data_IF_971440255031
#
_entry.id   IF_971440255031
#
_cell.length_a   1.000
_cell.length_b   1.000
_cell.length_c   1.000
_cell.angle_alpha   90.00
_cell.angle_beta   90.00
_cell.angle_gamma   90.00
#
_symmetry.space_group_name_H-M   'P 1'
#
loop_
_entity.id
_entity.type
_entity.pdbx_description
1 polymer ?
#
# COMPACT_ATOMS: atom_id res chain seq x y z
N UNK A 1 25.06 -85.58 5.27
CA UNK A 1 23.62 -85.01 4.18
C UNK A 1 23.41 -83.63 4.84
N UNK A 2 23.75 -82.51 3.97
CA UNK A 2 23.61 -81.09 3.83
C UNK A 2 22.55 -80.48 4.42
N UNK A 3 22.57 -79.05 5.31
CA UNK A 3 21.23 -78.47 5.17
C UNK A 3 21.99 -77.16 5.78
N UNK A 4 21.81 -76.33 5.11
CA UNK A 4 22.31 -74.80 5.01
C UNK A 4 21.22 -73.60 6.14
N UNK A 5 21.73 -72.18 7.14
CA UNK A 5 21.12 -71.97 7.87
C UNK A 5 19.77 -70.80 6.86
N UNK A 6 18.54 -70.53 7.64
CA UNK A 6 17.63 -69.95 6.98
C UNK A 6 17.90 -68.17 8.52
N UNK A 7 18.93 -67.46 8.08
CA UNK A 7 18.72 -65.98 8.63
C UNK A 7 17.62 -65.56 8.49
N UNK A 8 16.72 -64.68 9.36
CA UNK A 8 15.90 -64.00 9.36
C UNK A 8 16.36 -62.93 9.33
N UNK A 9 16.30 -61.80 8.00
CA UNK A 9 16.56 -60.89 8.05
C UNK A 9 15.25 -59.87 8.35
N UNK A 10 15.03 -59.27 9.43
CA UNK A 10 14.02 -58.49 9.65
C UNK A 10 14.14 -57.05 9.17
N UNK A 11 13.52 -56.80 8.07
CA UNK A 11 14.14 -55.47 7.24
C UNK A 11 13.11 -54.60 8.27
N UNK A 12 14.00 -53.59 8.41
CA UNK A 12 13.32 -52.71 9.36
C UNK A 12 13.07 -51.29 7.84
N UNK A 13 11.72 -51.10 7.69
CA UNK A 13 11.20 -50.00 6.44
C UNK A 13 11.62 -48.58 7.55
N UNK A 14 12.26 -47.74 6.86
CA UNK A 14 12.64 -46.52 7.70
C UNK A 14 11.66 -45.55 6.66
N UNK A 15 10.25 -44.83 7.06
CA UNK A 15 9.50 -44.02 6.56
C UNK A 15 10.50 -42.81 6.01
N UNK A 16 10.88 -42.39 5.59
CA UNK A 16 11.17 -40.76 5.49
C UNK A 16 9.84 -39.83 5.50
N UNK A 17 9.87 -39.69 6.41
CA UNK A 17 9.14 -38.51 6.71
C UNK A 17 9.56 -37.04 5.82
N UNK A 18 8.98 -37.21 4.76
CA UNK A 18 8.48 -35.72 3.86
C UNK A 18 7.82 -34.74 5.02
N UNK A 19 8.70 -34.17 5.25
CA UNK A 19 8.37 -32.52 5.75
C UNK A 19 7.91 -32.15 4.61
N UNK A 20 6.70 -32.35 4.54
CA UNK A 20 6.04 -31.36 3.64
C UNK A 20 6.21 -30.12 4.29
N UNK A 21 6.85 -28.77 3.83
CA UNK A 21 6.70 -27.69 3.51
C UNK A 21 5.99 -27.22 2.98
N UNK A 22 4.35 -27.48 3.76
CA UNK A 22 3.50 -26.65 3.14
C UNK A 22 3.58 -24.68 2.71
N UNK A 23 4.31 -24.78 1.66
CA UNK A 23 4.55 -23.65 0.73
C UNK A 23 3.18 -22.86 0.97
N UNK A 24 3.25 -21.59 1.36
CA UNK A 24 2.01 -20.79 1.62
C UNK A 24 1.32 -20.70 0.40
N UNK A 25 0.41 -20.97 0.00
CA UNK A 25 -0.68 -20.41 -1.10
C UNK A 25 -0.44 -19.33 -1.86
N UNK A 26 0.86 -19.03 -2.64
CA UNK A 26 0.73 -17.91 -3.56
C UNK A 26 -0.63 -17.11 -3.97
N UNK A 27 -0.42 -15.81 -2.79
CA UNK A 27 -1.16 -15.20 -2.94
C UNK A 27 -1.89 -15.06 -4.45
N UNK A 28 -3.22 -15.52 -4.74
CA UNK A 28 -3.49 -15.28 -6.04
C UNK A 28 -3.64 -13.87 -6.68
N UNK A 29 -2.68 -13.40 -7.82
CA UNK A 29 -2.99 -12.25 -8.58
C UNK A 29 -4.33 -12.14 -8.91
N UNK A 30 -4.89 -11.10 -8.40
CA UNK A 30 -6.40 -10.38 -8.59
C UNK A 30 -6.66 -10.41 -10.46
N UNK A 31 -7.65 -11.04 -10.94
CA UNK A 31 -8.09 -10.95 -12.50
C UNK A 31 -8.27 -9.46 -12.51
N UNK A 32 -7.45 -8.78 -12.69
CA UNK A 32 -7.97 -7.26 -13.21
C UNK A 32 -6.91 -6.49 -12.34
N UNK A 33 -6.51 -4.99 -12.92
CA UNK A 33 -6.09 -3.85 -12.53
C UNK A 33 -6.27 -3.89 -11.06
N UNK A 34 -4.55 -3.32 -10.48
CA UNK A 34 -4.74 -3.37 -9.59
C UNK A 34 -5.74 -2.06 -8.82
N UNK A 35 -6.28 -2.71 -7.53
CA UNK A 35 -7.04 -1.78 -6.59
C UNK A 35 -6.36 -1.15 -5.13
N UNK A 36 -6.21 -0.03 -5.65
CA UNK A 36 -5.61 0.91 -5.08
C UNK A 36 -6.53 2.13 -4.41
N UNK A 37 -6.57 1.70 -2.78
CA UNK A 37 -7.30 3.50 -2.06
C UNK A 37 -5.92 3.95 -1.32
N UNK A 38 -6.51 5.50 -1.11
CA UNK A 38 -5.35 5.61 -0.23
C UNK A 38 -6.63 6.74 0.66
N UNK A 39 -6.23 6.54 1.67
CA UNK A 39 -6.80 6.69 3.17
C UNK A 39 -5.55 8.24 4.05
N UNK A 40 -6.40 8.96 4.54
CA UNK A 40 -5.62 9.92 5.39
C UNK A 40 -6.49 9.34 6.96
N UNK A 41 -5.56 9.83 7.61
CA UNK A 41 -5.69 9.83 9.28
C UNK A 41 -4.89 10.33 9.66
N UNK A 42 -5.42 10.25 11.05
CA UNK A 42 -4.39 11.42 11.89
C UNK A 42 -4.14 12.70 11.78
N UNK A 43 -5.28 13.36 11.54
CA UNK A 43 -5.42 14.91 11.20
C UNK A 43 -5.22 15.51 11.83
N UNK A 44 -4.56 17.02 11.94
CA UNK A 44 -3.83 17.47 12.42
C UNK A 44 -3.94 19.10 12.11
N UNK A 45 -4.49 20.04 12.62
CA UNK A 45 -4.43 21.73 11.79
C UNK A 45 -3.04 21.85 13.16
N UNK A 46 -2.50 23.09 12.10
CA UNK A 46 -1.87 23.98 13.09
C UNK A 46 -1.85 25.37 12.56
N UNK A 47 -1.95 26.77 12.91
CA UNK A 47 -1.29 27.57 11.95
C UNK A 47 -0.05 28.55 12.44
N UNK A 48 0.69 28.72 11.66
CA UNK A 48 2.61 28.94 11.57
C UNK A 48 2.66 29.75 10.05
N UNK A 49 3.20 30.70 10.66
CA UNK A 49 3.86 31.42 9.60
C UNK A 49 2.58 32.09 9.07
N UNK A 50 1.97 32.43 9.24
CA UNK A 50 0.35 32.83 8.53
C UNK A 50 -0.09 32.33 7.52
N UNK A 51 -0.19 30.53 7.42
CA UNK A 51 -0.31 29.63 7.11
C UNK A 51 -1.00 28.30 7.89
N UNK A 52 -2.04 27.95 7.18
CA UNK A 52 -2.82 26.94 7.61
C UNK A 52 -2.46 25.44 7.49
N UNK A 53 -1.63 24.80 7.82
CA UNK A 53 -1.32 23.84 7.83
C UNK A 53 -1.68 22.07 8.46
N UNK A 54 -2.07 21.28 7.76
CA UNK A 54 -3.06 20.25 7.90
C UNK A 54 -2.60 18.76 7.74
N UNK A 55 -1.91 18.29 8.86
CA UNK A 55 -1.33 17.14 8.68
C UNK A 55 -1.92 15.80 8.79
N UNK A 56 -0.85 14.88 8.17
CA UNK A 56 -2.09 13.52 8.47
C UNK A 56 -0.84 12.96 8.31
N UNK A 57 -1.33 11.19 8.43
CA UNK A 57 -0.84 9.94 7.76
C UNK A 57 -1.66 9.80 6.20
N UNK A 58 -0.72 9.15 5.88
CA UNK A 58 -1.37 8.30 4.29
C UNK A 58 -1.10 6.83 4.50
N UNK A 59 -2.01 6.22 3.60
CA UNK A 59 -2.16 4.65 3.95
C UNK A 59 -2.80 4.23 2.64
N UNK A 60 -1.81 3.57 1.75
CA UNK A 60 -2.56 3.55 0.35
C UNK A 60 -2.65 1.84 1.08
N UNK A 61 -3.48 1.43 0.25
CA UNK A 61 -4.00 -0.19 0.65
C UNK A 61 -3.98 -0.94 -0.98
N UNK A 62 -4.28 -2.23 -1.43
CA UNK A 62 -4.10 -2.69 -2.12
C UNK A 62 -4.71 -4.00 -2.22
N UNK A 63 -6.55 -4.54 -2.61
CA UNK A 63 -6.88 -5.14 -2.53
C UNK A 63 -6.87 -6.03 -3.15
N UNK A 64 -6.31 -6.60 -4.12
CA UNK A 64 -7.01 -7.57 -5.18
C UNK A 64 -5.18 -8.50 -5.47
N UNK A 65 -4.30 -7.91 -4.86
CA UNK A 65 -3.57 -8.96 -4.76
C UNK A 65 -2.24 -8.69 -6.11
N UNK A 66 -2.18 -7.82 -6.47
CA UNK A 66 -1.77 -7.12 -7.81
C UNK A 66 -0.39 -5.84 -6.90
N UNK A 67 0.81 -5.73 -7.03
CA UNK A 67 1.34 -4.65 -6.63
C UNK A 67 1.36 -3.32 -7.49
N UNK A 68 1.85 -2.23 -6.66
CA UNK A 68 1.37 -1.28 -7.37
C UNK A 68 2.72 -0.39 -7.29
N UNK A 69 3.54 0.57 -7.89
CA UNK A 69 4.82 1.33 -7.65
C UNK A 69 3.87 2.58 -8.57
N UNK A 70 3.55 4.18 -7.20
CA UNK A 70 3.43 5.07 -7.91
C UNK A 70 4.57 5.39 -8.52
N UNK A 71 4.75 6.35 -9.35
CA UNK A 71 5.84 6.96 -10.22
C UNK A 71 5.55 8.97 -9.65
N UNK A 72 4.63 9.16 -9.46
CA UNK A 72 4.32 10.58 -9.38
C UNK A 72 3.57 11.40 -8.40
N UNK A 73 3.29 11.97 -7.71
CA UNK A 73 2.08 12.45 -6.95
C UNK A 73 2.22 14.12 -7.73
N UNK A 74 0.64 14.71 -6.93
CA UNK A 74 0.46 16.02 -7.30
C UNK A 74 -0.55 16.67 -5.57
N UNK A 75 -0.13 17.99 -5.56
CA UNK A 75 -0.63 18.29 -4.20
C UNK A 75 -1.51 19.67 -4.86
N UNK A 76 -2.67 20.25 -5.25
CA UNK A 76 -3.15 20.90 -5.47
C UNK A 76 -3.62 21.99 -3.95
N UNK A 77 -4.01 22.90 -3.78
CA UNK A 77 -3.95 23.85 -2.50
C UNK A 77 -4.97 24.85 -3.69
N UNK A 78 -5.37 26.12 -2.65
CA UNK A 78 -5.89 27.54 -2.97
C UNK A 78 -6.85 27.12 -4.06
N UNK A 79 -7.81 26.39 -3.76
CA UNK A 79 -8.74 25.70 -4.30
C UNK A 79 -7.99 25.29 -6.35
N UNK A 80 -7.20 24.87 -5.92
CA UNK A 80 -6.28 24.33 -7.40
C UNK A 80 -5.12 25.41 -8.16
N UNK A 81 -5.52 26.59 -8.12
CA UNK A 81 -4.55 27.57 -7.92
C UNK A 81 -2.85 27.29 -7.91
N UNK A 82 -2.86 26.88 -6.80
CA UNK A 82 -1.16 26.21 -6.33
C UNK A 82 -1.09 25.15 -6.46
N UNK A 83 -0.53 24.53 -7.57
CA UNK A 83 -0.09 23.09 -7.36
C UNK A 83 0.98 22.79 -7.12
N UNK A 84 1.97 21.70 -6.42
CA UNK A 84 3.36 20.89 -6.37
C UNK A 84 3.05 19.39 -6.92
N UNK A 85 3.81 19.03 -7.90
CA UNK A 85 4.11 17.93 -8.27
C UNK A 85 5.53 17.22 -8.27
N UNK A 86 5.36 16.00 -7.51
CA UNK A 86 7.43 15.26 -7.55
C UNK A 86 7.49 14.19 -8.15
N UNK A 87 8.18 13.52 -8.47
CA UNK A 87 8.57 12.40 -8.63
C UNK A 87 8.50 11.57 -7.52
N UNK A 88 8.18 10.11 -7.57
CA UNK A 88 8.09 9.61 -6.28
C UNK A 88 8.12 8.02 -6.25
N UNK A 89 8.65 6.92 -5.66
CA UNK A 89 8.42 5.50 -5.76
C UNK A 89 8.05 5.02 -4.74
N UNK A 90 6.99 4.75 -4.83
CA UNK A 90 6.03 4.11 -3.32
C UNK A 90 6.10 2.94 -3.63
N UNK A 91 6.51 1.87 -3.42
CA UNK A 91 5.75 0.27 -3.67
C UNK A 91 4.86 -0.05 -2.63
N UNK A 92 3.58 -0.54 -2.67
CA UNK A 92 2.51 -0.99 -2.40
C UNK A 92 2.80 -2.85 -3.08
N UNK A 93 3.10 -3.64 -2.41
CA UNK A 93 3.06 -5.07 -2.67
C UNK A 93 1.60 -5.46 -2.78
N UNK A 94 0.86 -6.28 -3.49
CA UNK A 94 -0.18 -6.93 -3.61
C UNK A 94 -0.94 -7.39 -2.36
N UNK A 95 -2.21 -7.08 -2.01
CA UNK A 95 -3.21 -7.19 -0.67
C UNK A 95 -2.04 -6.63 0.43
N UNK A 96 -1.28 -5.92 0.05
CA UNK A 96 -0.48 -5.39 1.43
C UNK A 96 -0.65 -3.49 1.55
N UNK A 97 -0.17 -3.10 2.50
CA UNK A 97 -0.12 -1.42 2.70
C UNK A 97 1.04 -0.99 2.80
N UNK A 98 1.02 0.64 2.38
CA UNK A 98 1.73 0.90 2.77
C UNK A 98 1.45 2.47 3.64
N UNK A 99 2.48 2.62 4.41
CA UNK A 99 1.61 3.87 5.70
C UNK A 99 2.81 4.63 5.34
N UNK A 100 2.77 5.84 5.53
CA UNK A 100 3.51 7.59 5.48
C UNK A 100 3.02 8.00 6.78
N UNK A 101 3.60 8.29 7.47
CA UNK A 101 3.52 9.35 8.66
C UNK A 101 3.71 10.96 8.62
N UNK A 102 3.36 11.84 8.89
CA UNK A 102 3.63 13.09 9.20
C UNK A 102 3.90 14.20 7.76
N UNK A 103 3.05 13.71 6.70
CA UNK A 103 2.89 15.00 5.44
C UNK A 103 1.70 15.72 6.24
N UNK A 104 1.97 16.86 5.38
CA UNK A 104 1.10 17.99 5.65
C UNK A 104 1.64 18.64 4.45
N UNK A 105 -0.11 19.55 3.97
CA UNK A 105 -0.55 20.50 2.78
C UNK A 105 -0.55 21.98 3.72
N UNK A 106 -0.05 22.74 3.34
CA UNK A 106 -0.25 24.20 4.04
C UNK A 106 -1.15 25.18 2.82
N UNK A 107 -1.74 25.97 3.18
CA UNK A 107 -2.34 27.20 2.22
C UNK A 107 -3.06 28.38 3.36
N UNK A 108 -3.06 29.37 2.02
CA UNK A 108 -3.31 30.78 2.68
C UNK A 108 -4.46 30.81 3.05
N UNK A 109 -5.47 29.70 2.48
CA UNK A 109 -6.72 30.03 2.84
C UNK A 109 -7.44 29.88 4.26
N UNK A 110 -8.21 30.42 4.45
CA UNK A 110 -8.84 29.84 5.60
C UNK A 110 -9.91 28.67 5.20
N UNK A 111 -10.45 28.81 4.19
CA UNK A 111 -11.34 27.43 3.94
C UNK A 111 -10.97 27.24 2.22
N UNK A 112 -10.88 26.13 2.44
CA UNK A 112 -9.77 25.40 1.34
C UNK A 112 -10.34 23.92 0.48
N UNK A 113 -10.30 23.69 -0.93
CA UNK A 113 -10.88 22.15 -1.03
C UNK A 113 -8.97 22.16 -1.66
N UNK A 114 -8.15 20.96 -0.83
CA UNK A 114 -6.80 20.84 -1.14
C UNK A 114 -6.66 18.96 -1.93
N UNK A 115 -6.36 18.82 -2.78
CA UNK A 115 -6.46 17.81 -3.50
C UNK A 115 -4.87 16.91 -3.90
N UNK A 116 -5.07 15.55 -3.31
CA UNK A 116 -3.73 14.77 -3.25
C UNK A 116 -3.97 13.33 -4.36
N UNK A 117 -3.09 13.59 -4.97
CA UNK A 117 -3.22 12.61 -6.72
C UNK A 117 -1.61 11.93 -6.51
N UNK A 118 -1.89 10.81 -6.90
CA UNK A 118 -1.10 10.19 -7.02
C UNK A 118 -1.51 9.37 -8.42
N UNK A 119 -0.07 8.62 -9.33
CA UNK A 119 -0.01 7.71 -10.39
C UNK A 119 0.95 7.11 -10.55
N UNK A 120 0.66 5.94 -11.36
CA UNK A 120 2.31 5.13 -11.83
C UNK A 120 1.32 3.76 -12.58
N UNK A 121 1.90 2.88 -11.94
CA UNK A 121 1.44 1.27 -12.75
C UNK A 121 1.56 0.50 -12.09
N UNK A 122 1.02 -0.84 -12.27
CA UNK A 122 0.41 -1.84 -11.26
C UNK A 122 1.40 -2.66 -11.87
N UNK A 123 2.18 -3.75 -11.53
CA UNK A 123 2.81 -4.97 -11.82
C UNK A 123 2.81 -5.93 -12.92
N UNK A 124 1.28 -5.52 -13.71
CA UNK A 124 0.48 -6.14 -14.66
C UNK A 124 0.87 -4.88 -15.91
N UNK A 125 1.79 -3.84 -15.40
CA UNK A 125 1.68 -2.75 -16.64
C UNK A 125 0.62 -1.97 -16.82
N UNK A 126 -0.61 -2.51 -16.01
CA UNK A 126 -1.66 -1.09 -16.14
C UNK A 126 -1.35 0.46 -15.39
N UNK A 127 -2.10 1.65 -15.90
CA UNK A 127 -1.98 2.93 -15.24
C UNK A 127 -2.90 2.55 -13.69
N UNK A 128 -2.25 2.95 -13.07
CA UNK A 128 -3.00 3.05 -11.82
C UNK A 128 -3.33 4.64 -11.30
N UNK A 129 -3.99 5.14 -10.64
CA UNK A 129 -4.39 6.03 -9.78
C UNK A 129 -5.23 6.95 -8.78
N UNK A 130 -4.48 7.59 -8.05
CA UNK A 130 -5.60 7.64 -7.05
C UNK A 130 -5.23 9.18 -6.18
N UNK A 131 -6.76 9.60 -5.88
CA UNK A 131 -7.27 11.12 -5.65
C UNK A 131 -7.77 10.92 -4.23
N UNK A 132 -7.42 11.83 -3.19
CA UNK A 132 -8.57 12.32 -2.34
C UNK A 132 -9.03 13.74 -2.09
N UNK A 133 -9.81 14.45 -1.30
CA UNK A 133 -9.93 15.64 -1.49
C UNK A 133 -10.09 16.02 0.20
N UNK A 134 -9.38 17.23 0.56
CA UNK A 134 -10.08 17.50 2.14
C UNK A 134 -10.24 18.98 1.49
N UNK A 135 -11.82 18.90 2.34
CA UNK A 135 -12.36 20.34 2.50
C UNK A 135 -11.96 21.04 3.92
N UNK A 136 -11.61 22.08 4.02
CA UNK A 136 -10.93 22.31 5.37
C UNK A 136 -12.12 23.74 5.62
N UNK A 137 -11.80 23.94 7.05
CA UNK A 137 -12.18 25.70 7.43
C UNK A 137 -11.33 25.97 8.67
N UNK A 138 -10.77 26.30 9.04
CA UNK A 138 -9.55 26.57 10.10
C UNK A 138 -9.40 24.98 10.46
N UNK A 139 -9.29 24.91 11.45
CA UNK A 139 -9.31 23.84 12.20
C UNK A 139 -10.05 22.22 11.99
N UNK A 140 -11.20 22.76 11.29
CA UNK A 140 -12.30 21.58 10.87
C UNK A 140 -11.86 20.66 9.05
N UNK A 141 -11.95 19.63 9.31
CA UNK A 141 -11.31 19.33 8.17
C UNK A 141 -12.42 17.90 7.94
N UNK A 142 -12.67 17.68 6.95
CA UNK A 142 -13.75 16.98 6.22
C UNK A 142 -12.81 15.80 5.11
N UNK A 143 -12.80 14.60 5.18
CA UNK A 143 -11.90 13.86 3.72
C UNK A 143 -12.86 13.43 2.52
N UNK A 144 -12.75 13.54 1.69
CA UNK A 144 -13.39 12.86 0.49
C UNK A 144 -13.04 11.89 -0.38
#
# INVERSE_FOLDING_TARGET
>A
MVTIPKLLISLILVIPLLACQEEEPAKQIGSGPAQLQLQLADLRYEFVDGRHKYFHKRKYTESIGTGVTLQAGKVCVERGKACLSARVNYRIDGGKFLEQPDHHVATRLESDTITIEYWGKDDAGNDVRVLRKLTVTGKEISVE
#
